data_IF_562152845618
#
_entry.id   IF_562152845618
#
_cell.length_a   1.000
_cell.length_b   1.000
_cell.length_c   1.000
_cell.angle_alpha   90.00
_cell.angle_beta   90.00
_cell.angle_gamma   90.00
#
_symmetry.space_group_name_H-M   'P 1'
#
loop_
_entity.id
_entity.type
_entity.pdbx_description
1 polymer ?
#
# COMPACT_ATOMS: atom_id res chain seq x y z
N UNK A 1 19.78 21.01 11.61
CA UNK A 1 19.44 19.94 13.06
C UNK A 1 18.67 18.56 12.76
N UNK A 2 19.34 17.89 13.34
CA UNK A 2 18.51 16.29 13.64
C UNK A 2 17.61 16.17 14.39
N UNK A 3 16.52 16.28 13.88
CA UNK A 3 15.48 15.41 14.49
C UNK A 3 15.49 14.37 15.49
N UNK A 4 16.41 14.11 16.58
CA UNK A 4 16.02 12.71 17.21
C UNK A 4 14.75 12.45 18.02
N UNK A 5 13.85 11.54 17.55
CA UNK A 5 13.08 10.88 17.97
C UNK A 5 13.36 9.68 19.38
N UNK A 6 14.29 10.44 20.39
CA UNK A 6 14.63 9.24 21.50
C UNK A 6 13.49 8.55 22.63
N UNK A 7 13.60 7.23 21.82
CA UNK A 7 12.81 6.15 22.47
C UNK A 7 14.01 5.11 22.81
N UNK A 8 14.32 4.27 23.97
CA UNK A 8 15.03 3.70 24.07
C UNK A 8 15.84 1.95 23.16
N UNK A 9 17.04 3.21 22.75
CA UNK A 9 18.65 2.49 22.37
C UNK A 9 18.35 2.27 21.04
N UNK A 10 17.58 2.59 19.78
CA UNK A 10 17.26 3.07 18.51
C UNK A 10 17.06 4.21 18.60
N UNK A 11 17.71 4.93 17.73
CA UNK A 11 17.33 6.63 17.03
C UNK A 11 16.96 6.52 15.68
N UNK A 12 16.19 6.77 15.49
CA UNK A 12 15.45 7.15 13.96
C UNK A 12 16.20 8.91 13.81
N UNK A 13 16.87 9.03 12.95
CA UNK A 13 17.40 10.18 12.79
C UNK A 13 16.34 10.57 11.38
N UNK A 14 15.25 11.80 12.14
CA UNK A 14 15.11 11.88 10.32
C UNK A 14 15.93 13.91 10.02
N UNK A 15 16.51 13.77 8.81
CA UNK A 15 16.79 14.76 8.13
C UNK A 15 16.15 15.62 7.17
N UNK A 16 16.31 16.71 7.98
CA UNK A 16 15.19 18.08 7.71
C UNK A 16 15.38 18.67 6.24
N UNK A 17 17.21 18.48 6.63
CA UNK A 17 17.89 19.11 5.37
C UNK A 17 17.10 18.69 4.03
N UNK A 18 17.39 17.04 4.24
CA UNK A 18 16.97 16.33 2.82
C UNK A 18 15.78 16.46 2.58
N UNK A 19 14.58 16.74 3.41
CA UNK A 19 13.26 16.90 3.12
C UNK A 19 12.94 18.59 2.90
N UNK A 20 13.84 19.85 2.96
CA UNK A 20 14.02 20.90 2.74
C UNK A 20 14.02 21.11 1.23
N UNK A 21 15.69 20.10 0.76
CA UNK A 21 15.95 20.17 -0.48
C UNK A 21 15.04 18.88 -1.63
N UNK A 22 14.67 18.25 -0.97
CA UNK A 22 13.40 17.61 -1.91
C UNK A 22 12.40 18.93 -2.19
N UNK A 23 11.56 19.13 -1.54
CA UNK A 23 10.80 20.26 -1.43
C UNK A 23 11.19 22.12 -2.43
N UNK A 24 12.08 21.75 -2.22
CA UNK A 24 13.03 22.91 -2.71
C UNK A 24 12.71 24.41 -2.17
N UNK A 25 12.34 24.24 -1.28
CA UNK A 25 11.96 25.21 -0.07
C UNK A 25 13.39 25.57 0.80
N UNK A 26 13.58 27.07 1.47
CA UNK A 26 14.62 27.55 2.43
C UNK A 26 14.34 26.74 3.38
N UNK A 27 15.17 26.14 4.07
CA UNK A 27 15.72 25.28 5.42
C UNK A 27 15.58 25.84 6.50
N UNK A 28 15.61 26.87 6.73
CA UNK A 28 14.82 27.55 8.14
C UNK A 28 13.43 27.71 7.87
N UNK A 29 12.57 28.21 6.79
CA UNK A 29 11.05 27.92 6.73
C UNK A 29 10.71 26.78 6.86
N UNK A 30 11.39 25.59 6.73
CA UNK A 30 10.93 23.85 6.55
C UNK A 30 11.15 23.74 8.04
N UNK A 31 12.18 24.21 8.93
CA UNK A 31 12.45 24.23 10.59
C UNK A 31 11.20 24.24 11.42
N UNK A 32 11.53 26.06 11.04
CA UNK A 32 10.10 27.25 11.92
C UNK A 32 8.21 26.31 11.48
N UNK A 33 8.28 25.60 10.21
CA UNK A 33 6.84 25.19 10.06
C UNK A 33 6.92 23.83 10.83
N UNK A 34 7.88 22.92 11.12
CA UNK A 34 7.59 21.92 11.66
C UNK A 34 7.58 22.06 13.20
N UNK A 35 8.46 22.98 13.72
CA UNK A 35 8.42 23.26 15.25
C UNK A 35 6.96 24.49 15.29
N UNK A 36 6.82 24.90 14.78
CA UNK A 36 4.91 25.04 14.78
C UNK A 36 3.97 24.25 14.51
N UNK A 37 4.07 23.23 13.88
CA UNK A 37 3.10 22.24 13.86
C UNK A 37 3.04 21.21 15.25
N UNK A 38 4.34 20.86 15.54
CA UNK A 38 4.68 20.07 16.81
C UNK A 38 4.39 21.08 18.04
N UNK A 39 4.08 22.45 17.91
CA UNK A 39 3.06 23.18 18.85
C UNK A 39 1.78 22.89 19.07
N UNK A 40 1.34 21.79 17.77
CA UNK A 40 -0.24 21.53 17.74
C UNK A 40 -0.61 22.76 16.59
N UNK A 41 -0.05 23.85 15.84
CA UNK A 41 -0.93 24.62 15.13
C UNK A 41 -1.22 24.10 13.88
N UNK A 42 -2.37 24.67 13.60
CA UNK A 42 -3.14 24.16 12.28
C UNK A 42 -2.42 24.74 11.10
N UNK A 43 -2.29 24.10 9.84
CA UNK A 43 -1.74 24.49 8.77
C UNK A 43 -2.18 26.23 8.55
N UNK A 44 -3.68 26.27 8.67
CA UNK A 44 -4.45 28.07 8.26
C UNK A 44 -3.77 28.72 9.22
N UNK A 45 -3.64 28.64 10.56
CA UNK A 45 -3.09 28.85 11.74
C UNK A 45 -1.57 29.94 11.12
N UNK A 46 -0.93 28.88 10.78
CA UNK A 46 0.74 29.53 10.60
C UNK A 46 1.05 30.47 9.35
N UNK A 47 -0.47 29.69 8.26
CA UNK A 47 -0.07 30.49 6.79
C UNK A 47 -0.84 31.95 7.44
N UNK A 48 -1.89 32.08 8.68
CA UNK A 48 -2.24 33.77 8.49
C UNK A 48 -1.40 34.20 9.44
N UNK A 49 -0.99 33.44 10.96
CA UNK A 49 -0.44 34.34 12.33
C UNK A 49 0.82 33.89 12.32
N UNK A 50 1.73 33.42 11.68
CA UNK A 50 3.17 33.11 11.71
C UNK A 50 3.73 32.97 10.26
N UNK A 51 3.28 33.59 9.10
CA UNK A 51 3.70 33.77 7.87
C UNK A 51 5.30 33.97 8.31
N UNK A 52 5.92 35.64 8.69
CA UNK A 52 7.17 35.94 9.35
C UNK A 52 7.87 34.97 9.68
N UNK A 53 7.84 33.88 11.07
CA UNK A 53 8.54 32.99 11.11
C UNK A 53 9.00 31.88 10.36
N UNK A 54 8.14 31.75 9.33
CA UNK A 54 7.93 30.74 8.13
C UNK A 54 8.95 31.18 7.04
N UNK A 55 9.61 32.22 6.96
CA UNK A 55 9.79 33.13 6.19
C UNK A 55 8.89 33.27 5.19
N UNK A 56 7.74 33.44 5.09
CA UNK A 56 6.91 33.60 4.08
C UNK A 56 6.37 32.32 3.26
N UNK A 57 6.13 31.37 3.58
CA UNK A 57 5.74 30.01 3.29
C UNK A 57 4.31 30.40 2.95
N UNK A 58 3.80 29.71 1.85
CA UNK A 58 2.46 29.28 1.03
C UNK A 58 1.43 28.71 2.00
N UNK A 59 0.29 28.63 1.79
CA UNK A 59 -0.49 27.21 2.91
C UNK A 59 0.19 26.14 1.89
N UNK A 60 0.70 25.92 0.66
CA UNK A 60 0.80 24.46 -0.27
C UNK A 60 1.35 24.42 0.45
N UNK A 61 2.94 25.12 0.40
CA UNK A 61 4.18 24.52 0.62
C UNK A 61 4.29 24.50 2.33
N UNK A 62 3.19 24.91 3.12
CA UNK A 62 3.32 25.00 4.90
C UNK A 62 2.61 22.71 4.74
N UNK A 63 1.65 22.75 3.70
CA UNK A 63 1.06 21.85 3.65
C UNK A 63 1.97 20.26 3.42
N UNK A 64 2.34 20.71 2.24
CA UNK A 64 3.53 19.72 1.45
C UNK A 64 4.57 19.42 3.08
N UNK A 65 5.70 20.50 3.25
CA UNK A 65 6.20 20.58 4.54
C UNK A 65 5.22 19.17 5.63
N UNK A 66 4.23 19.39 5.65
CA UNK A 66 3.22 18.65 7.15
C UNK A 66 3.00 17.20 6.57
N UNK A 67 2.94 17.25 5.11
CA UNK A 67 2.95 15.76 4.52
C UNK A 67 3.91 14.81 4.58
N UNK A 68 5.49 15.94 3.99
CA UNK A 68 6.26 15.25 3.70
C UNK A 68 6.82 14.69 5.21
N UNK A 69 6.84 15.47 6.47
CA UNK A 69 7.49 15.52 7.70
C UNK A 69 6.55 14.23 8.23
N UNK A 70 5.64 13.60 8.02
CA UNK A 70 4.32 12.85 8.64
C UNK A 70 4.42 11.69 8.06
N UNK A 71 5.16 11.64 6.66
CA UNK A 71 5.71 10.22 6.19
C UNK A 71 7.06 9.70 6.65
N UNK A 72 7.71 11.05 7.05
CA UNK A 72 9.19 10.71 7.42
C UNK A 72 9.15 10.03 8.98
N UNK A 73 8.19 10.69 9.50
CA UNK A 73 8.10 10.36 11.08
C UNK A 73 7.73 8.37 10.82
N UNK A 74 6.36 8.00 10.36
CA UNK A 74 5.74 7.18 9.82
C UNK A 74 6.96 5.87 9.47
N UNK A 75 7.86 6.72 8.65
CA UNK A 75 9.05 5.35 8.81
C UNK A 75 9.88 5.76 9.73
N UNK A 76 10.30 6.37 9.88
CA UNK A 76 11.23 6.26 11.20
C UNK A 76 10.67 5.28 12.45
N UNK A 77 9.00 5.50 12.83
CA UNK A 77 8.66 4.58 14.20
C UNK A 77 8.51 3.45 13.58
N UNK A 78 8.01 3.15 12.15
CA UNK A 78 8.16 1.75 11.45
C UNK A 78 9.64 1.19 11.36
N UNK A 79 10.47 1.38 11.39
CA UNK A 79 11.87 1.45 11.22
C UNK A 79 12.49 0.53 13.00
N UNK A 80 11.96 1.62 13.58
CA UNK A 80 11.93 1.41 15.28
C UNK A 80 11.54 0.35 15.64
N UNK A 81 10.07 0.03 15.39
CA UNK A 81 9.35 -1.21 15.54
C UNK A 81 10.05 -2.26 15.25
N UNK A 82 10.39 -2.66 13.37
CA UNK A 82 10.90 -3.64 13.11
C UNK A 82 12.34 -4.35 14.17
N UNK A 83 13.20 -3.17 14.10
CA UNK A 83 14.33 -2.93 15.02
C UNK A 83 14.17 -3.86 16.23
N UNK A 84 13.06 -3.10 16.70
CA UNK A 84 13.07 -4.24 18.11
C UNK A 84 12.72 -5.30 18.13
N UNK A 85 11.44 -5.77 16.81
CA UNK A 85 11.28 -6.77 17.02
C UNK A 85 11.94 -8.39 16.03
N UNK A 86 13.32 -7.55 15.67
CA UNK A 86 14.03 -8.31 14.89
C UNK A 86 14.89 -8.89 16.31
N UNK A 87 15.22 -7.84 17.26
CA UNK A 87 16.55 -7.51 18.07
C UNK A 87 15.91 -8.56 18.86
N UNK A 88 14.45 -8.63 19.83
CA UNK A 88 13.62 -9.17 20.64
C UNK A 88 13.76 -10.45 19.94
N UNK A 89 13.87 -11.33 18.97
CA UNK A 89 14.17 -12.68 18.15
C UNK A 89 15.63 -13.04 18.45
N UNK A 90 16.76 -12.10 18.91
CA UNK A 90 17.63 -12.32 18.82
C UNK A 90 18.75 -12.65 17.26
N UNK A 91 17.94 -12.08 16.49
CA UNK A 91 18.68 -12.36 15.25
C UNK A 91 18.69 -10.88 14.44
N UNK A 92 19.40 -10.09 15.33
CA UNK A 92 19.42 -8.73 14.20
C UNK A 92 20.73 -8.48 14.41
N UNK A 93 21.27 -8.70 13.43
CA UNK A 93 23.05 -8.58 12.99
C UNK A 93 22.87 -6.87 12.32
N UNK A 94 24.79 -6.67 12.61
CA UNK A 94 24.81 -4.89 12.30
C UNK A 94 24.77 -4.89 10.69
N UNK A 95 25.03 -5.76 10.03
CA UNK A 95 24.33 -5.35 8.39
C UNK A 95 23.41 -5.11 8.13
N UNK A 96 22.15 -6.03 8.73
CA UNK A 96 20.65 -5.91 8.64
C UNK A 96 20.00 -4.66 9.37
N UNK A 97 20.35 -4.54 10.72
CA UNK A 97 20.20 -3.15 11.20
C UNK A 97 20.71 -1.90 10.34
N UNK A 98 22.06 -1.68 9.27
CA UNK A 98 22.55 -0.52 8.60
C UNK A 98 21.28 -0.83 7.28
N UNK A 99 20.91 -1.91 6.86
CA UNK A 99 20.01 -1.91 5.97
C UNK A 99 18.86 -0.91 5.75
N UNK A 100 18.19 -1.84 7.19
CA UNK A 100 16.94 -1.22 7.69
C UNK A 100 16.65 0.22 8.28
N UNK A 101 18.21 0.27 8.74
CA UNK A 101 18.38 2.41 9.37
C UNK A 101 18.79 3.06 8.31
N UNK A 102 19.04 2.38 6.67
CA UNK A 102 19.48 3.38 5.36
C UNK A 102 18.34 3.13 4.24
N UNK A 103 17.22 2.19 4.69
CA UNK A 103 16.04 2.03 3.93
C UNK A 103 15.14 3.67 3.63
N UNK A 104 14.78 4.15 2.39
CA UNK A 104 13.82 4.50 2.33
C UNK A 104 12.41 4.61 1.78
N UNK A 105 12.37 3.65 1.10
CA UNK A 105 11.46 2.98 0.96
C UNK A 105 10.53 2.53 1.48
N UNK A 106 9.17 2.67 1.96
CA UNK A 106 8.32 1.98 3.12
C UNK A 106 8.41 0.42 2.41
N UNK A 107 8.66 -0.02 1.45
CA UNK A 107 8.33 -1.37 0.50
C UNK A 107 9.28 -2.40 0.90
N UNK A 108 11.06 -1.32 0.34
CA UNK A 108 11.91 -2.06 1.30
C UNK A 108 11.86 -2.30 2.07
N UNK A 109 11.67 -1.47 3.10
CA UNK A 109 11.98 -2.00 4.55
C UNK A 109 10.45 -3.34 5.34
N UNK A 110 9.53 -3.28 4.54
CA UNK A 110 8.50 -4.55 4.69
C UNK A 110 9.32 -5.75 4.28
N UNK A 111 9.83 -5.34 3.27
CA UNK A 111 10.46 -6.85 2.17
C UNK A 111 12.11 -7.14 3.48
N UNK A 112 12.49 -6.58 4.18
CA UNK A 112 13.46 -6.42 4.86
C UNK A 112 13.09 -7.39 5.72
N UNK A 113 12.17 -6.59 6.58
CA UNK A 113 10.78 -7.66 7.95
C UNK A 113 10.23 -8.75 7.28
N UNK A 114 10.14 -8.95 6.02
CA UNK A 114 9.47 -10.29 6.07
C UNK A 114 9.87 -11.53 6.64
N UNK A 115 10.86 -12.24 6.52
CA UNK A 115 11.42 -13.02 7.02
C UNK A 115 10.99 -13.03 8.76
N UNK A 116 11.28 -11.60 9.65
CA UNK A 116 11.21 -11.93 10.68
C UNK A 116 9.57 -11.49 11.07
N UNK A 117 9.01 -11.63 10.37
CA UNK A 117 7.26 -11.33 10.71
C UNK A 117 6.64 -12.44 11.11
N UNK A 118 6.18 -12.24 12.74
CA UNK A 118 5.55 -13.67 13.64
C UNK A 118 4.51 -14.31 12.35
N UNK A 119 4.34 -15.42 12.17
CA UNK A 119 3.96 -16.05 10.98
C UNK A 119 2.84 -17.32 11.09
N UNK A 120 1.80 -17.24 10.51
CA UNK A 120 0.37 -18.01 10.40
C UNK A 120 1.00 -19.63 10.29
N UNK A 121 0.52 -20.53 11.07
CA UNK A 121 1.08 -21.92 10.29
C UNK A 121 0.80 -22.36 8.34
N UNK A 122 1.97 -21.48 8.04
CA UNK A 122 2.42 -21.66 6.72
C UNK A 122 2.70 -23.25 6.53
N UNK A 123 2.56 -23.83 5.07
CA UNK A 123 2.91 -24.94 4.76
C UNK A 123 4.38 -25.08 4.79
N UNK A 124 5.14 -24.36 4.77
CA UNK A 124 7.04 -24.10 5.39
C UNK A 124 7.03 -24.15 6.67
N UNK A 125 6.56 -23.22 7.50
CA UNK A 125 6.29 -23.80 8.96
C UNK A 125 5.96 -25.08 9.60
N UNK A 126 4.55 -25.77 8.63
CA UNK A 126 4.41 -27.05 9.21
C UNK A 126 5.46 -28.14 8.96
N UNK A 127 6.41 -27.80 7.11
CA UNK A 127 7.22 -28.42 7.06
C UNK A 127 8.51 -28.66 8.20
N UNK A 128 8.95 -27.13 8.80
CA UNK A 128 9.86 -26.95 9.77
C UNK A 128 9.35 -27.45 11.11
N UNK A 129 8.12 -27.80 11.76
CA UNK A 129 7.63 -28.73 12.46
C UNK A 129 8.23 -30.02 12.72
N UNK A 130 7.56 -30.82 11.22
CA UNK A 130 8.34 -31.76 10.57
C UNK A 130 9.75 -32.43 10.47
N UNK A 131 10.64 -31.26 11.06
CA UNK A 131 12.24 -31.25 10.97
C UNK A 131 12.52 -31.46 9.64
N UNK A 132 11.78 -30.95 8.59
CA UNK A 132 12.40 -30.86 7.22
C UNK A 132 13.77 -29.83 6.99
N UNK A 133 13.67 -28.85 7.49
CA UNK A 133 14.48 -27.62 7.38
C UNK A 133 16.14 -28.25 7.55
N UNK A 134 16.99 -28.95 7.61
CA UNK A 134 17.94 -29.55 7.57
C UNK A 134 18.45 -30.35 6.07
N UNK A 135 17.59 -30.91 5.36
CA UNK A 135 17.11 -31.62 4.28
C UNK A 135 17.34 -30.22 3.25
N UNK A 136 16.50 -29.71 3.51
CA UNK A 136 16.32 -28.14 2.89
C UNK A 136 17.51 -26.89 2.57
N UNK A 137 18.17 -27.45 3.42
CA UNK A 137 19.45 -26.90 3.74
C UNK A 137 20.61 -27.40 2.53
N UNK A 138 21.02 -28.80 2.89
CA UNK A 138 21.51 -29.52 2.33
C UNK A 138 21.14 -29.80 0.99
N UNK A 139 19.91 -29.60 0.14
CA UNK A 139 19.59 -29.63 -0.95
C UNK A 139 19.74 -27.94 -1.28
N UNK A 140 19.58 -26.90 -1.08
CA UNK A 140 20.07 -25.82 -1.26
C UNK A 140 21.34 -25.69 -1.59
N UNK A 141 22.28 -25.98 -0.64
CA UNK A 141 23.77 -25.97 -0.52
C UNK A 141 24.54 -26.54 -1.56
N UNK A 142 23.45 -27.76 -2.25
CA UNK A 142 24.53 -28.58 -3.43
C UNK A 142 25.22 -29.79 -2.70
N UNK A 143 25.00 -30.13 -1.34
CA UNK A 143 25.52 -30.97 -0.60
C UNK A 143 26.04 -32.02 -0.90
N UNK A 144 27.13 -33.25 -1.31
CA UNK A 144 27.45 -34.28 -1.31
C UNK A 144 26.66 -35.28 -0.87
N UNK A 145 25.85 -35.13 0.49
CA UNK A 145 24.89 -35.86 1.42
C UNK A 145 23.51 -35.89 0.52
N UNK A 146 23.07 -35.09 -0.14
CA UNK A 146 21.87 -34.67 -0.53
C UNK A 146 22.12 -35.14 -2.09
N UNK A 147 23.36 -35.93 -2.74
CA UNK A 147 23.65 -35.76 -4.52
C UNK A 147 22.13 -37.16 -5.16
N UNK A 148 21.53 -37.60 -3.85
CA UNK A 148 20.68 -39.00 -4.47
C UNK A 148 19.39 -38.17 -3.65
N UNK A 149 18.64 -37.26 -4.51
CA UNK A 149 17.15 -36.91 -3.45
C UNK A 149 16.31 -37.86 -2.49
N UNK A 150 16.54 -39.08 -3.39
CA UNK A 150 15.15 -40.21 -2.99
C UNK A 150 15.88 -40.69 -2.07
N UNK A 151 17.22 -40.84 -2.02
CA UNK A 151 17.75 -41.36 -0.75
C UNK A 151 17.95 -40.55 0.56
N UNK A 152 18.75 -39.69 0.38
CA UNK A 152 18.94 -38.69 1.04
C UNK A 152 16.86 -38.39 1.88
N UNK A 153 16.22 -38.23 1.36
CA UNK A 153 14.79 -38.05 1.60
C UNK A 153 14.32 -39.10 2.66
N UNK A 154 14.83 -40.11 2.45
CA UNK A 154 13.98 -41.50 2.88
C UNK A 154 14.36 -41.50 4.46
N UNK A 155 15.71 -41.14 4.87
CA UNK A 155 16.42 -40.55 6.16
C UNK A 155 15.07 -39.54 6.96
N UNK A 156 14.86 -38.90 6.12
CA UNK A 156 13.39 -37.62 7.37
C UNK A 156 12.35 -37.98 6.85
N UNK A 157 12.06 -39.48 6.67
CA UNK A 157 10.71 -40.38 6.79
C UNK A 157 10.16 -40.80 8.30
N UNK A 158 9.26 -40.05 8.85
CA UNK A 158 8.88 -40.53 10.05
C UNK A 158 7.31 -39.64 10.07
N UNK A 159 7.18 -41.09 10.24
CA UNK A 159 5.04 -41.36 10.21
C UNK A 159 4.68 -40.29 11.33
N UNK A 160 5.34 -40.46 12.78
CA UNK A 160 5.18 -39.95 14.10
C UNK A 160 4.60 -38.47 13.69
N UNK A 161 5.65 -37.59 12.95
CA UNK A 161 5.93 -36.60 13.05
C UNK A 161 4.69 -36.00 11.46
N UNK A 162 4.44 -37.12 11.05
CA UNK A 162 3.75 -36.73 9.42
C UNK A 162 3.81 -36.55 8.89
N UNK A 163 5.12 -37.18 8.00
CA UNK A 163 6.09 -37.65 6.87
C UNK A 163 5.97 -39.16 6.58
N UNK A 164 5.00 -39.52 5.93
CA UNK A 164 4.95 -40.42 5.59
C UNK A 164 5.84 -41.42 4.52
N UNK A 165 5.42 -40.57 3.49
CA UNK A 165 6.56 -41.12 2.50
C UNK A 165 7.81 -40.08 2.05
N UNK A 166 9.11 -40.46 1.18
CA UNK A 166 9.90 -39.68 0.47
C UNK A 166 8.99 -38.49 -0.42
N UNK A 167 8.42 -38.93 -0.87
CA UNK A 167 7.41 -37.71 -1.34
C UNK A 167 7.10 -36.37 -0.80
N UNK A 168 6.35 -36.92 0.74
CA UNK A 168 5.96 -35.63 1.99
C UNK A 168 7.02 -34.84 2.13
N UNK A 169 8.07 -35.54 2.40
CA UNK A 169 9.90 -35.11 2.85
C UNK A 169 9.97 -34.13 1.75
N UNK A 170 9.64 -34.42 0.34
CA UNK A 170 10.47 -33.96 -0.48
C UNK A 170 9.44 -32.55 -1.15
N UNK A 171 8.17 -32.93 -0.35
CA UNK A 171 6.86 -31.23 -0.79
C UNK A 171 7.49 -30.42 -0.20
N UNK A 172 7.28 -30.91 1.69
CA UNK A 172 7.78 -30.27 2.26
C UNK A 172 9.46 -29.36 2.74
N UNK A 173 10.26 -30.14 2.03
CA UNK A 173 11.45 -28.96 1.49
C UNK A 173 10.98 -28.20 0.83
N UNK A 174 10.43 -28.39 -0.89
CA UNK A 174 9.75 -27.35 -1.79
C UNK A 174 9.18 -26.49 -1.31
N UNK A 175 8.78 -26.63 0.04
CA UNK A 175 7.87 -25.06 0.55
C UNK A 175 8.95 -24.31 1.65
N UNK A 176 9.83 -25.41 2.09
CA UNK A 176 11.04 -24.34 2.49
C UNK A 176 11.25 -23.96 1.81
N UNK A 177 12.14 -24.24 0.95
CA UNK A 177 12.78 -23.40 0.09
C UNK A 177 11.84 -22.40 -0.52
N UNK A 178 11.15 -22.85 -1.00
CA UNK A 178 9.85 -21.48 -2.01
C UNK A 178 9.96 -20.42 -0.97
N UNK A 179 9.40 -20.44 0.30
CA UNK A 179 9.31 -19.87 1.60
C UNK A 179 10.74 -18.74 1.44
N UNK A 180 11.76 -19.08 1.82
CA UNK A 180 13.26 -18.83 1.46
C UNK A 180 13.27 -17.62 0.49
N UNK A 181 12.93 -18.45 -0.73
CA UNK A 181 12.77 -17.69 -2.15
C UNK A 181 12.03 -16.36 -2.01
N UNK A 182 10.42 -16.55 -1.71
CA UNK A 182 9.84 -15.64 -1.82
C UNK A 182 10.24 -14.27 -0.78
N UNK A 183 11.53 -14.29 -0.24
CA UNK A 183 11.68 -13.50 1.40
C UNK A 183 13.10 -13.16 0.83
N UNK A 184 13.54 -13.03 -0.47
CA UNK A 184 14.62 -12.53 -1.13
C UNK A 184 14.16 -11.03 -1.71
N UNK A 185 14.60 -9.83 -0.99
CA UNK A 185 13.88 -8.09 -0.94
C UNK A 185 14.63 -8.27 -2.53
N UNK A 186 16.02 -8.65 -2.67
CA UNK A 186 16.51 -8.25 -4.22
C UNK A 186 15.79 -8.77 -5.05
N UNK A 187 15.57 -10.09 -5.10
CA UNK A 187 14.37 -10.66 -5.99
C UNK A 187 13.11 -10.10 -6.12
N UNK A 188 12.35 -9.20 -5.07
CA UNK A 188 11.32 -8.74 -4.54
C UNK A 188 11.27 -7.37 -5.42
N UNK A 189 12.63 -6.77 -5.00
CA UNK A 189 12.63 -5.57 -6.10
C UNK A 189 12.80 -5.60 -7.49
N UNK A 190 13.49 -6.41 -7.77
CA UNK A 190 13.67 -6.87 -9.54
C UNK A 190 11.54 -7.04 -10.39
N UNK A 191 11.21 -8.00 -9.41
CA UNK A 191 10.12 -8.44 -9.75
C UNK A 191 8.60 -7.43 -9.79
N UNK A 192 8.94 -6.40 -8.57
CA UNK A 192 8.11 -5.61 -8.54
C UNK A 192 7.61 -4.05 -9.70
N UNK A 193 9.56 -3.82 -10.16
CA UNK A 193 9.79 -3.22 -11.37
C UNK A 193 9.18 -3.53 -12.41
N UNK A 194 9.02 -4.62 -12.70
CA UNK A 194 8.67 -5.06 -14.23
C UNK A 194 7.25 -5.21 -13.93
N UNK A 195 6.62 -6.01 -12.68
CA UNK A 195 4.73 -6.10 -12.39
C UNK A 195 4.51 -5.12 -12.79
N UNK A 196 5.17 -3.56 -12.27
CA UNK A 196 4.63 -2.01 -12.26
C UNK A 196 4.73 -1.38 -13.78
N UNK A 197 5.51 -1.76 -14.71
CA UNK A 197 6.03 -1.27 -16.01
C UNK A 197 5.48 -2.17 -17.27
N UNK A 198 5.08 -3.80 -16.92
CA UNK A 198 4.22 -4.43 -17.53
C UNK A 198 3.14 -5.05 -17.41
N UNK A 199 2.71 -4.65 -16.23
CA UNK A 199 1.61 -5.55 -15.67
C UNK A 199 0.68 -4.95 -16.28
N UNK A 200 -0.77 -5.28 -16.30
CA UNK A 200 -1.93 -5.78 -16.79
C UNK A 200 -2.99 -5.64 -16.00
N UNK A 201 -3.84 -4.63 -16.19
CA UNK A 201 -5.11 -4.50 -14.94
C UNK A 201 -6.14 -5.45 -15.99
N UNK A 202 -6.64 -6.46 -15.45
CA UNK A 202 -7.40 -7.34 -15.70
C UNK A 202 -9.36 -7.35 -15.05
N UNK A 203 -9.90 -7.24 -15.92
CA UNK A 203 -11.64 -7.14 -15.40
C UNK A 203 -12.65 -7.94 -15.66
N UNK A 204 -13.13 -9.16 -15.25
CA UNK A 204 -13.97 -9.77 -15.69
C UNK A 204 -15.08 -9.81 -15.14
N UNK A 205 -16.22 -10.12 -15.56
CA UNK A 205 -17.54 -10.48 -15.02
C UNK A 205 -17.95 -11.52 -14.24
N UNK A 206 -18.13 -11.74 -12.93
CA UNK A 206 -18.81 -12.70 -12.16
C UNK A 206 -20.00 -13.31 -12.83
N UNK A 207 -19.91 -14.20 -13.12
CA UNK A 207 -21.26 -14.84 -14.18
C UNK A 207 -21.68 -16.01 -13.17
N UNK A 208 -23.00 -15.61 -12.62
CA UNK A 208 -23.96 -16.21 -11.71
C UNK A 208 -24.82 -17.30 -12.44
N UNK A 209 -24.85 -18.29 -12.49
CA UNK A 209 -25.69 -19.33 -13.64
C UNK A 209 -26.89 -18.94 -13.13
N UNK A 210 -27.98 -18.20 -13.96
CA UNK A 210 -29.51 -18.68 -14.17
C UNK A 210 -29.80 -17.29 -13.46
N UNK A 211 -29.21 -15.94 -13.51
CA UNK A 211 -29.84 -14.83 -13.00
C UNK A 211 -29.42 -14.07 -14.27
N UNK A 212 -30.36 -13.29 -14.24
CA UNK A 212 -30.73 -12.06 -15.49
C UNK A 212 -29.43 -11.12 -14.84
N UNK A 213 -29.21 -10.28 -15.54
CA UNK A 213 -27.96 -9.18 -15.56
C UNK A 213 -29.12 -7.93 -14.52
N UNK A 214 -28.82 -7.54 -13.34
CA UNK A 214 -29.14 -7.01 -12.40
C UNK A 214 -28.65 -5.61 -13.07
N UNK A 215 -29.91 -4.69 -12.52
CA UNK A 215 -29.78 -3.54 -12.51
C UNK A 215 -28.36 -2.44 -12.53
N UNK A 216 -27.83 -2.70 -11.68
CA UNK A 216 -26.84 -2.40 -11.16
C UNK A 216 -25.66 -2.69 -11.92
N UNK A 217 -25.60 -3.84 -12.16
CA UNK A 217 -24.54 -5.09 -12.92
C UNK A 217 -24.38 -3.92 -14.72
N UNK A 218 -25.18 -3.18 -14.83
CA UNK A 218 -25.35 -2.41 -16.38
C UNK A 218 -24.29 -1.20 -16.12
N UNK A 219 -24.18 -0.68 -14.97
CA UNK A 219 -22.91 0.45 -14.47
C UNK A 219 -22.00 -0.18 -15.25
N UNK A 220 -21.26 -1.21 -14.62
CA UNK A 220 -20.01 -1.45 -14.94
C UNK A 220 -20.14 -2.44 -16.52
N UNK A 221 -20.82 -2.01 -17.16
CA UNK A 221 -20.59 -3.20 -18.49
C UNK A 221 -18.78 -2.84 -19.47
N UNK A 222 -18.75 -1.86 -19.00
CA UNK A 222 -17.16 -1.44 -19.63
C UNK A 222 -15.89 -2.15 -19.28
N UNK A 223 -16.06 -2.63 -18.24
CA UNK A 223 -15.13 -3.46 -17.48
C UNK A 223 -15.42 -5.03 -17.44
N UNK A 224 -16.57 -5.63 -17.61
CA UNK A 224 -16.84 -7.06 -18.10
C UNK A 224 -15.90 -7.59 -18.74
N UNK A 225 -14.92 -7.05 -19.72
CA UNK A 225 -13.80 -7.47 -20.26
C UNK A 225 -12.62 -6.43 -20.87
N UNK A 226 -12.20 -6.33 -19.68
CA UNK A 226 -11.40 -4.80 -19.33
C UNK A 226 -9.59 -5.84 -19.17
N UNK A 227 -8.91 -5.21 -20.12
CA UNK A 227 -7.21 -5.42 -20.28
C UNK A 227 -7.00 -4.21 -20.60
N UNK A 228 -6.34 -4.18 -19.90
CA UNK A 228 -4.86 -2.24 -19.66
C UNK A 228 -3.82 -2.59 -19.24
N UNK A 229 -2.69 -2.16 -19.45
CA UNK A 229 -1.42 -2.05 -18.67
C UNK A 229 -1.89 -0.97 -17.92
N UNK A 230 -1.13 -1.29 -16.30
CA UNK A 230 -1.64 -0.60 -15.55
C UNK A 230 -0.99 0.98 -15.45
N UNK A 231 -0.56 1.27 -16.01
CA UNK A 231 -0.14 3.25 -15.87
C UNK A 231 -0.62 3.73 -16.95
N UNK A 232 -1.27 2.92 -18.04
CA UNK A 232 -2.63 3.56 -18.93
C UNK A 232 -3.73 3.93 -18.08
N UNK A 233 -4.03 2.54 -16.84
CA UNK A 233 -5.36 2.65 -16.70
C UNK A 233 -5.69 4.34 -15.63
N UNK A 234 -7.05 4.91 -16.31
CA UNK A 234 -6.94 6.61 -14.79
C UNK A 234 -8.22 5.90 -14.06
N UNK A 235 -7.39 6.86 -12.74
CA UNK A 235 -8.07 6.80 -11.66
C UNK A 235 -9.28 6.74 -11.58
N UNK A 236 -10.40 7.42 -12.55
CA UNK A 236 -11.90 6.97 -12.44
C UNK A 236 -12.11 5.76 -12.95
N UNK A 237 -11.42 4.81 -13.51
CA UNK A 237 -11.80 3.73 -14.04
C UNK A 237 -11.30 2.32 -12.76
N UNK A 238 -9.93 2.85 -12.20
CA UNK A 238 -9.59 2.15 -11.13
C UNK A 238 -10.84 1.93 -9.90
N UNK A 239 -11.28 2.97 -9.25
CA UNK A 239 -12.15 3.22 -8.72
C UNK A 239 -13.68 2.87 -8.63
N UNK A 240 -14.16 2.75 -10.26
CA UNK A 240 -15.12 1.94 -10.96
C UNK A 240 -14.81 0.56 -10.63
N UNK A 241 -13.78 -0.04 -10.88
CA UNK A 241 -13.68 -1.58 -10.47
C UNK A 241 -13.48 -1.73 -9.41
N UNK A 242 -13.12 -0.87 -8.76
CA UNK A 242 -13.12 -1.33 -7.28
C UNK A 242 -14.34 -1.10 -6.76
N UNK A 243 -15.41 -0.30 -7.11
CA UNK A 243 -17.08 -0.70 -6.65
C UNK A 243 -17.64 -1.69 -7.09
N UNK A 244 -17.10 -2.16 -8.52
CA UNK A 244 -17.89 -3.28 -9.10
C UNK A 244 -17.21 -4.68 -8.53
N UNK A 245 -16.36 -4.49 -7.99
CA UNK A 245 -15.30 -5.75 -7.15
C UNK A 245 -16.09 -5.97 -5.62
N UNK A 246 -16.34 -4.54 -5.06
CA UNK A 246 -17.16 -4.70 -3.54
C UNK A 246 -18.71 -5.00 -3.78
N UNK A 247 -19.26 -4.77 -4.88
CA UNK A 247 -20.58 -5.24 -5.39
C UNK A 247 -20.64 -6.39 -5.72
N UNK A 248 -19.77 -7.46 -5.77
CA UNK A 248 -19.47 -9.05 -6.36
C UNK A 248 -19.91 -8.87 -7.81
N UNK A 249 -20.03 -8.11 -8.33
CA UNK A 249 -20.35 -7.94 -9.84
C UNK A 249 -19.20 -8.15 -10.87
N UNK A 250 -17.83 -7.80 -10.45
CA UNK A 250 -16.36 -7.85 -11.41
C UNK A 250 -15.74 -8.48 -9.93
N UNK A 251 -14.95 -9.25 -10.71
CA UNK A 251 -13.18 -10.03 -10.34
C UNK A 251 -12.37 -9.37 -11.11
N UNK A 252 -11.53 -8.41 -10.11
CA UNK A 252 -10.52 -7.66 -10.63
C UNK A 252 -9.28 -8.06 -10.34
N UNK A 253 -8.21 -8.26 -11.35
CA UNK A 253 -6.85 -8.37 -11.19
C UNK A 253 -5.46 -8.21 -11.79
N UNK A 254 -4.52 -7.83 -11.09
CA UNK A 254 -3.78 -7.55 -11.95
C UNK A 254 -2.43 -8.63 -12.44
N UNK A 255 -2.71 -8.63 -13.55
CA UNK A 255 -1.42 -10.19 -13.95
C UNK A 255 -0.28 -9.54 -14.68
N UNK A 256 1.31 -10.02 -14.51
CA UNK A 256 2.70 -9.48 -14.94
C UNK A 256 2.54 -10.76 -15.95
N UNK A 257 4.05 -10.02 -16.91
CA UNK A 257 4.54 -10.51 -18.21
C UNK A 257 4.93 -12.15 -17.48
N UNK A 258 4.50 -13.36 -17.20
CA UNK A 258 4.65 -14.52 -16.51
C UNK A 258 6.12 -15.29 -16.93
N UNK A 259 6.17 -14.71 -18.48
CA UNK A 259 7.17 -15.13 -18.41
C UNK A 259 9.12 -14.79 -18.38
N UNK A 260 8.12 -13.39 -18.79
CA UNK A 260 9.56 -12.71 -18.07
C UNK A 260 10.07 -12.84 -16.89
N UNK A 261 9.42 -12.33 -15.45
CA UNK A 261 8.56 -12.23 -14.28
C UNK A 261 9.80 -13.92 -13.21
N UNK A 262 9.51 -15.44 -14.34
CA UNK A 262 10.17 -16.39 -14.23
C UNK A 262 11.62 -16.51 -14.90
N UNK A 263 11.67 -16.07 -15.64
CA UNK A 263 13.06 -15.86 -15.83
C UNK A 263 14.10 -14.86 -15.31
N UNK A 264 13.75 -13.80 -14.45
CA UNK A 264 14.55 -12.98 -13.57
C UNK A 264 14.26 -13.79 -12.64
N UNK A 265 13.58 -14.50 -11.82
CA UNK A 265 13.61 -15.38 -10.85
C UNK A 265 14.65 -16.56 -11.10
N UNK A 266 14.45 -17.51 -11.97
CA UNK A 266 15.80 -18.34 -12.49
C UNK A 266 16.89 -17.97 -12.34
N UNK A 267 17.00 -16.87 -13.04
CA UNK A 267 18.70 -16.13 -13.00
C UNK A 267 19.06 -15.25 -11.98
N UNK A 268 17.70 -15.00 -10.91
CA UNK A 268 18.52 -14.53 -9.60
C UNK A 268 18.55 -15.97 -8.64
N UNK A 269 17.98 -16.83 -8.61
CA UNK A 269 17.69 -17.84 -7.68
C UNK A 269 18.55 -19.47 -8.18
N UNK A 270 18.69 -19.55 -8.86
CA UNK A 270 19.21 -21.11 -9.75
C UNK A 270 20.79 -20.51 -10.50
N UNK A 271 21.65 -21.56 -9.22
CA UNK A 271 22.75 -21.48 -9.90
C UNK A 271 23.44 -22.47 -11.02
N UNK A 272 24.11 -21.81 -12.01
CA UNK A 272 23.88 -22.08 -13.33
C UNK A 272 24.39 -23.76 -13.40
N UNK A 273 25.11 -24.25 -12.45
CA UNK A 273 25.13 -25.94 -12.20
C UNK A 273 25.14 -26.39 -10.87
N UNK A 274 23.88 -26.17 -10.39
CA UNK A 274 23.44 -26.84 -9.21
C UNK A 274 22.47 -28.41 -9.44
N UNK A 275 23.45 -29.67 -8.80
CA UNK A 275 22.94 -31.05 -8.68
C UNK A 275 21.55 -31.06 -8.90
N UNK A 276 20.68 -30.31 -7.86
CA UNK A 276 19.59 -29.94 -8.00
C UNK A 276 18.71 -29.14 -8.70
N UNK A 277 18.82 -28.77 -9.82
CA UNK A 277 18.34 -27.34 -10.24
C UNK A 277 16.92 -27.81 -10.85
N UNK A 278 16.59 -28.43 -11.86
CA UNK A 278 15.06 -28.94 -11.69
C UNK A 278 14.15 -28.90 -10.18
N UNK A 279 14.36 -29.55 -8.82
CA UNK A 279 13.87 -29.35 -7.79
C UNK A 279 13.93 -28.27 -7.72
N UNK A 280 14.86 -27.00 -7.41
CA UNK A 280 14.79 -25.60 -7.06
C UNK A 280 14.05 -24.85 -8.19
N UNK A 281 13.93 -25.58 -9.67
CA UNK A 281 13.17 -24.65 -10.60
C UNK A 281 11.54 -24.84 -10.07
N UNK A 282 11.43 -26.27 -9.77
CA UNK A 282 9.82 -26.29 -9.58
C UNK A 282 9.83 -25.71 -8.43
N UNK A 283 10.28 -25.52 -7.12
CA UNK A 283 10.60 -24.55 -5.62
C UNK A 283 10.31 -23.02 -6.28
N UNK A 284 11.46 -22.81 -7.17
CA UNK A 284 10.99 -21.30 -7.94
C UNK A 284 10.14 -20.80 -8.63
N UNK A 285 9.04 -21.98 -9.32
CA UNK A 285 7.72 -21.71 -9.72
C UNK A 285 6.71 -21.62 -8.32
N UNK A 286 6.99 -22.69 -7.84
CA UNK A 286 5.65 -22.10 -6.92
C UNK A 286 5.93 -21.33 -5.78
N UNK A 287 6.91 -20.82 -5.43
CA UNK A 287 7.14 -19.25 -4.62
C UNK A 287 7.11 -18.32 -5.64
N UNK A 288 7.18 -18.16 -6.91
CA UNK A 288 6.59 -17.42 -7.70
C UNK A 288 4.64 -17.24 -7.71
N UNK A 289 4.14 -18.61 -8.12
CA UNK A 289 2.87 -18.38 -8.03
C UNK A 289 2.11 -18.31 -6.70
N UNK A 290 2.03 -18.66 -5.79
CA UNK A 290 2.06 -18.81 -4.72
C UNK A 290 2.18 -18.12 -3.41
N UNK A 291 3.30 -17.50 -3.61
CA UNK A 291 3.61 -16.67 -2.56
C UNK A 291 3.95 -15.36 -3.20
N UNK A 292 4.87 -15.09 -4.14
CA UNK A 292 5.60 -13.96 -4.54
C UNK A 292 4.08 -12.98 -5.39
N UNK A 293 3.75 -13.52 -6.38
CA UNK A 293 2.75 -12.91 -7.06
C UNK A 293 1.91 -12.27 -6.93
N UNK A 294 0.73 -13.24 -6.06
CA UNK A 294 -0.37 -12.89 -4.99
C UNK A 294 0.10 -11.71 -4.25
N UNK A 295 1.20 -11.57 -3.91
CA UNK A 295 1.51 -10.62 -2.83
C UNK A 295 1.51 -9.14 -3.51
N UNK A 296 2.77 -9.33 -4.60
CA UNK A 296 2.83 -7.90 -5.20
C UNK A 296 1.47 -7.41 -6.42
N UNK A 297 0.45 -8.35 -6.94
CA UNK A 297 -0.71 -8.20 -7.18
C UNK A 297 -1.48 -6.90 -5.87
N UNK A 298 -1.25 -7.98 -4.66
CA UNK A 298 -2.32 -6.71 -3.62
C UNK A 298 -1.45 -5.31 -3.76
N UNK A 299 -0.01 -5.85 -3.48
CA UNK A 299 0.33 -4.36 -3.26
C UNK A 299 0.23 -3.55 -4.26
N UNK A 300 0.48 -3.54 -5.67
CA UNK A 300 0.18 -2.97 -7.39
C UNK A 300 -1.53 -2.30 -6.95
N UNK A 301 -2.25 -3.34 -6.57
CA UNK A 301 -3.96 -3.08 -6.35
C UNK A 301 -4.04 -1.80 -5.37
N UNK A 302 -3.35 -1.83 -4.33
CA UNK A 302 -3.28 -1.08 -3.24
C UNK A 302 -3.00 0.11 -3.31
N UNK A 303 -1.75 -0.02 -4.47
CA UNK A 303 -1.15 1.58 -5.07
C UNK A 303 -2.24 2.44 -6.17
N UNK A 304 -2.52 1.16 -6.74
CA UNK A 304 -3.37 2.11 -7.35
C UNK A 304 -4.66 2.56 -6.66
N UNK A 305 -5.10 2.14 -5.85
CA UNK A 305 -6.17 2.34 -4.97
C UNK A 305 -6.14 3.81 -4.87
N UNK A 306 -5.11 4.04 -3.86
CA UNK A 306 -4.54 4.88 -2.93
C UNK A 306 -4.48 6.37 -3.80
N UNK A 307 -3.38 5.85 -5.06
CA UNK A 307 -3.04 7.37 -6.27
C UNK A 307 -4.65 7.42 -6.62
N UNK A 308 -5.36 6.73 -6.59
CA UNK A 308 -6.88 7.17 -7.32
C UNK A 308 -7.94 7.65 -6.42
N UNK A 309 -7.70 7.24 -5.29
CA UNK A 309 -8.66 8.21 -4.39
C UNK A 309 -7.77 9.47 -4.09
N UNK A 310 -6.38 9.51 -3.91
CA UNK A 310 -5.66 10.69 -3.81
C UNK A 310 -6.14 11.74 -4.89
N UNK A 311 -6.18 11.04 -6.08
CA UNK A 311 -6.59 12.38 -7.16
C UNK A 311 -7.56 12.63 -7.41
N UNK A 312 -8.82 11.24 -7.30
CA UNK A 312 -10.27 11.98 -6.90
C UNK A 312 -10.96 12.94 -5.85
N UNK A 313 -10.11 12.90 -4.60
CA UNK A 313 -9.80 13.73 -3.62
C UNK A 313 -9.55 15.17 -3.98
N UNK A 314 -8.22 16.11 -5.03
CA UNK A 314 -7.76 16.60 -5.02
C UNK A 314 -8.97 17.12 -6.21
N UNK A 315 -9.43 16.52 -7.31
CA UNK A 315 -10.50 16.86 -8.15
C UNK A 315 -11.34 17.52 -7.78
N UNK A 316 -12.33 16.65 -6.59
CA UNK A 316 -13.30 17.05 -6.13
C UNK A 316 -13.30 18.87 -5.48
N UNK A 317 -11.65 18.50 -4.46
CA UNK A 317 -11.69 19.35 -4.07
C UNK A 317 -11.60 20.75 -5.00
N UNK A 318 -10.86 20.65 -5.56
CA UNK A 318 -10.93 21.77 -7.13
C UNK A 318 -12.47 22.53 -7.90
N UNK A 319 -13.35 21.24 -7.68
CA UNK A 319 -14.61 21.87 -7.73
C UNK A 319 -15.46 21.88 -7.30
N UNK A 320 -15.31 21.37 -6.35
CA UNK A 320 -16.22 22.44 -4.83
C UNK A 320 -15.22 24.13 -4.62
N UNK A 321 -13.92 24.23 -4.45
CA UNK A 321 -13.50 25.52 -4.86
C UNK A 321 -14.28 26.37 -5.61
N UNK A 322 -14.25 25.73 -7.21
CA UNK A 322 -14.40 26.49 -8.07
C UNK A 322 -15.83 26.68 -8.19
N UNK A 323 -16.50 26.38 -7.16
CA UNK A 323 -18.22 26.30 -7.18
C UNK A 323 -18.38 27.21 -6.19
N UNK A 324 -17.55 27.09 -4.77
CA UNK A 324 -17.79 28.06 -3.96
C UNK A 324 -17.33 29.67 -4.00
N UNK A 325 -16.27 29.79 -5.28
CA UNK A 325 -15.84 31.05 -6.14
C UNK A 325 -16.78 31.09 -7.06
N UNK A 326 -17.54 30.99 -7.30
CA UNK A 326 -18.49 31.58 -8.53
C UNK A 326 -18.94 32.81 -8.14
N UNK A 327 -19.48 33.85 -9.07
CA UNK A 327 -19.82 35.12 -9.21
C UNK A 327 -20.91 35.35 -8.26
N UNK A 328 -20.91 36.34 -7.13
CA UNK A 328 -22.38 36.40 -6.77
C UNK A 328 -23.11 36.79 -7.90
N UNK A 329 -24.36 36.39 -7.57
CA UNK A 329 -25.98 36.98 -8.33
C UNK A 329 -25.89 38.33 -8.61
N UNK A 330 -25.72 39.16 -9.19
CA UNK A 330 -25.91 40.72 -9.01
C UNK A 330 -26.87 41.40 -10.07
N UNK A 331 -27.54 42.03 -9.95
CA UNK A 331 -28.62 42.76 -10.62
C UNK A 331 -29.97 42.25 -10.30
N UNK A 332 -30.23 41.45 -9.30
CA UNK A 332 -31.83 40.52 -9.29
C UNK A 332 -31.77 40.85 -7.79
N UNK A 333 -33.28 40.09 -7.15
CA UNK A 333 -33.74 39.80 -5.99
C UNK A 333 -33.48 38.83 -6.12
N UNK A 334 -32.99 37.53 -5.02
CA UNK A 334 -32.22 36.55 -4.66
C UNK A 334 -33.29 36.28 -3.73
N UNK A 335 -33.78 34.99 -3.67
CA UNK A 335 -34.07 33.88 -2.63
C UNK A 335 -33.42 33.18 -2.06
N UNK A 336 -32.19 33.15 -0.97
CA UNK A 336 -31.74 31.87 -0.83
C UNK A 336 -32.61 31.17 0.41
N UNK A 337 -32.10 29.57 0.05
CA UNK A 337 -32.61 28.85 1.16
C UNK A 337 -31.76 27.67 1.07
N UNK A 338 -31.28 27.69 2.65
CA UNK A 338 -30.40 26.69 3.48
C UNK A 338 -31.56 25.18 3.83
N UNK A 339 -31.40 24.13 3.28
CA UNK A 339 -32.34 23.43 4.10
C UNK A 339 -31.95 22.84 5.09
N UNK A 340 -32.57 22.55 5.92
CA UNK A 340 -32.01 22.12 7.59
C UNK A 340 -33.78 21.33 7.73
N UNK A 341 -33.32 19.47 7.96
CA UNK A 341 -34.10 18.85 8.19
C UNK A 341 -34.63 19.00 9.76
N UNK A 342 -33.59 19.19 10.69
CA UNK A 342 -34.28 19.08 12.34
C UNK A 342 -34.58 20.57 12.44
N UNK A 343 -33.56 21.37 12.08
CA UNK A 343 -33.51 23.36 11.89
C UNK A 343 -34.47 23.81 11.49
N UNK A 344 -35.43 23.36 10.60
CA UNK A 344 -36.31 24.31 9.43
C UNK A 344 -35.11 24.78 8.91
N UNK A 345 -35.73 25.09 7.40
CA UNK A 345 -34.99 25.59 5.96
C UNK A 345 -34.94 27.50 6.51
N UNK A 346 -33.36 27.58 6.57
CA UNK A 346 -33.46 29.13 6.68
C UNK A 346 -33.60 29.97 5.36
N UNK A 347 -34.53 30.72 5.37
CA UNK A 347 -34.61 31.59 3.95
C UNK A 347 -34.32 32.98 3.93
N UNK A 348 -33.19 33.51 3.24
CA UNK A 348 -33.41 34.79 3.57
C UNK A 348 -33.45 35.43 1.87
N UNK A 349 -33.92 36.52 1.76
CA UNK A 349 -34.16 37.45 0.51
C UNK A 349 -33.34 38.78 0.56
N UNK A 350 -32.36 38.99 -0.85
CA UNK A 350 -31.70 39.37 -0.71
C UNK A 350 -31.95 40.86 -1.93
N UNK A 351 -31.49 41.69 -1.91
CA UNK A 351 -31.51 42.79 -2.69
C UNK A 351 -30.43 42.31 -4.13
N UNK A 352 -30.83 43.61 -5.02
CA UNK A 352 -30.31 43.26 -6.07
C UNK A 352 -28.38 43.56 -5.91
N UNK A 353 -28.26 43.89 -4.82
CA UNK A 353 -27.03 44.58 -4.33
C UNK A 353 -26.40 43.12 -3.24
N UNK A 354 -27.00 42.19 -3.02
CA UNK A 354 -26.82 40.80 -1.65
C UNK A 354 -26.90 42.21 -0.45
N UNK A 355 -27.76 43.03 -0.56
CA UNK A 355 -28.23 43.23 1.10
C UNK A 355 -29.33 42.34 1.33
N UNK A 356 -29.23 41.64 2.48
CA UNK A 356 -30.42 41.33 3.77
C UNK A 356 -31.96 42.32 3.58
N UNK A 357 -32.91 41.73 2.99
CA UNK A 357 -34.32 42.39 2.97
C UNK A 357 -34.87 41.92 3.97
N UNK A 358 -35.21 40.54 3.83
CA UNK A 358 -35.88 40.19 5.24
C UNK A 358 -35.52 37.99 5.27
N UNK A 359 -35.45 37.29 6.63
CA UNK A 359 -35.17 36.31 7.12
C UNK A 359 -35.84 35.40 7.87
N UNK A 360 -36.13 34.37 7.39
CA UNK A 360 -37.07 33.46 8.27
C UNK A 360 -36.42 31.87 8.53
N UNK A 361 -36.78 31.31 9.53
CA UNK A 361 -36.68 29.82 9.12
C UNK A 361 -38.23 29.02 9.28
N UNK A 362 -38.11 28.11 7.85
CA UNK A 362 -39.59 28.00 7.78
C UNK A 362 -39.28 26.22 8.27
N UNK A 363 -39.90 25.75 9.33
CA UNK A 363 -40.28 24.54 9.38
C UNK A 363 -41.17 23.66 8.58
N UNK A 364 -40.51 22.91 8.03
CA UNK A 364 -41.71 22.11 6.53
C UNK A 364 -41.85 20.97 6.81
N UNK A 365 -41.51 20.19 8.21
CA UNK A 365 -41.33 18.97 8.97
C UNK A 365 -41.94 18.77 10.50
N UNK A 366 -43.30 18.55 10.28
CA UNK A 366 -43.68 18.13 11.70
C UNK A 366 -44.54 19.02 12.29
N UNK A 367 -44.95 19.37 13.56
CA UNK A 367 -45.96 19.86 14.12
C UNK A 367 -45.98 21.55 14.14
N UNK A 368 -45.12 21.88 13.22
CA UNK A 368 -44.79 23.02 13.22
C UNK A 368 -45.35 24.02 11.64
N UNK A 369 -45.97 22.54 10.86
CA UNK A 369 -46.76 23.16 9.24
C UNK A 369 -47.85 23.77 9.84
N UNK A 370 -48.20 24.33 11.02
CA UNK A 370 -49.70 24.63 11.09
C UNK A 370 -49.50 26.22 12.03
N UNK A 371 -48.34 26.83 11.88
CA UNK A 371 -48.28 28.36 12.07
C UNK A 371 -48.14 29.02 11.12
#
# INVERSE_FOLDING_TARGET
MIETARCMGFTAVIDLVKIANRLGLPEAGVIATIELLDQGNTVPFITRYRRDETGGLDELQIREIAAAIGKARQLADRKQTILRTIDGQGRLTPELQRQIETAENPKLLEDLYLPFKPRRLSLAEQARQRRLEPLAREILAGDPQAADLEARAADFVDADVGVATVADALLGVGHIIADWFSERADLRQRLRKVFFSEGRLKSQRIQTPGKPLSKAAKHFRDYFEFNEQIQKVPPHRVLAMNRGERAKILRVRVEGPAETLQAIADEALLPAAHPHGDFLRECCRDALARLILPSLEREVRREMTDTSEEHAIAVFARNLRNLLLQPPVTGRVVLAIDPGFKSGCKAVVLDACGKPLAHESLHIVGKAEQR
#
